data_IF_079158017317
#
_entry.id   IF_079158017317
#
_cell.length_a   1.000
_cell.length_b   1.000
_cell.length_c   1.000
_cell.angle_alpha   90.00
_cell.angle_beta   90.00
_cell.angle_gamma   90.00
#
_symmetry.space_group_name_H-M   'P 1'
#
loop_
_entity.id
_entity.type
_entity.pdbx_description
1 polymer ?
#
# COMPACT_ATOMS: atom_id res chain seq x y z
N UNK A 1 19.04 -3.56 -6.42
CA UNK A 1 18.00 -2.60 -5.60
C UNK A 1 18.33 -1.20 -5.61
N UNK A 2 18.09 -0.30 -6.57
CA UNK A 2 18.25 1.17 -6.93
C UNK A 2 18.11 1.65 -5.63
N UNK A 3 19.58 2.47 -4.82
CA UNK A 3 19.04 3.39 -3.91
C UNK A 3 19.54 4.79 -3.89
N UNK A 4 18.05 5.44 -4.18
CA UNK A 4 18.71 7.37 -4.64
C UNK A 4 19.64 8.05 -3.54
N UNK A 5 20.41 8.64 -4.56
CA UNK A 5 21.53 9.24 -3.59
C UNK A 5 20.29 10.20 -2.58
N UNK A 6 21.13 10.57 -1.84
CA UNK A 6 20.37 10.85 -0.12
C UNK A 6 20.33 12.55 -0.23
N UNK A 7 19.07 12.76 0.24
CA UNK A 7 18.27 13.95 -0.17
C UNK A 7 18.21 14.41 -1.44
N UNK A 8 17.86 14.22 -2.57
CA UNK A 8 17.85 14.31 -3.54
C UNK A 8 16.55 14.42 -3.88
N UNK A 9 15.27 14.11 -3.89
CA UNK A 9 14.47 13.55 -3.75
C UNK A 9 13.19 14.75 -3.28
N UNK A 10 12.11 15.20 -4.14
CA UNK A 10 11.11 16.43 -3.43
C UNK A 10 10.02 15.46 -3.47
N UNK A 11 10.00 14.40 -3.97
CA UNK A 11 8.81 13.73 -3.83
C UNK A 11 9.01 12.18 -4.43
N UNK A 12 7.95 11.48 -3.79
CA UNK A 12 8.12 9.92 -4.20
C UNK A 12 6.63 9.26 -3.67
N UNK A 13 6.27 9.00 -5.00
CA UNK A 13 4.67 8.08 -5.15
C UNK A 13 5.71 6.72 -5.38
N UNK A 14 4.51 5.47 -4.72
CA UNK A 14 4.63 4.04 -5.79
C UNK A 14 3.35 3.54 -5.04
N UNK A 15 2.94 2.45 -5.61
CA UNK A 15 2.38 1.36 -5.16
C UNK A 15 2.98 0.13 -5.61
N UNK A 16 3.91 -0.18 -4.10
CA UNK A 16 4.67 -1.63 -4.52
C UNK A 16 3.72 -2.85 -5.09
N UNK A 17 4.01 -3.67 -5.72
CA UNK A 17 3.71 -4.85 -6.16
C UNK A 17 3.32 -5.66 -4.94
N UNK A 18 2.22 -6.15 -4.88
CA UNK A 18 1.02 -6.92 -4.20
C UNK A 18 1.89 -8.36 -3.87
N UNK A 19 1.79 -8.66 -2.61
CA UNK A 19 2.63 -10.04 -2.05
C UNK A 19 1.85 -11.11 -2.47
N UNK A 20 1.89 -12.25 -3.56
CA UNK A 20 0.86 -12.54 -4.02
C UNK A 20 0.11 -12.96 -4.89
N UNK A 21 -0.15 -11.50 -5.36
CA UNK A 21 -1.28 -11.02 -6.52
C UNK A 21 -1.08 -10.62 -7.57
N UNK A 22 0.72 -9.75 -7.66
CA UNK A 22 0.79 -10.33 -9.25
C UNK A 22 2.35 -10.61 -9.72
N UNK A 23 2.09 -11.56 -10.36
CA UNK A 23 2.93 -12.64 -11.14
C UNK A 23 3.07 -11.72 -12.79
N UNK A 24 4.31 -11.16 -12.47
CA UNK A 24 5.05 -10.66 -13.93
C UNK A 24 6.00 -11.77 -14.54
N UNK A 25 5.85 -13.14 -14.38
CA UNK A 25 6.56 -14.27 -14.93
C UNK A 25 7.10 -15.12 -14.41
N UNK A 26 8.04 -15.76 -14.62
CA UNK A 26 8.60 -16.69 -13.63
C UNK A 26 10.06 -16.20 -13.16
N UNK A 27 10.30 -15.15 -13.06
CA UNK A 27 11.68 -14.33 -12.99
C UNK A 27 12.06 -14.69 -11.71
N UNK A 28 13.37 -15.27 -11.07
CA UNK A 28 13.73 -15.46 -9.58
C UNK A 28 13.52 -14.10 -9.07
N UNK A 29 13.77 -13.10 -9.70
CA UNK A 29 14.46 -11.84 -9.09
C UNK A 29 12.90 -11.29 -8.61
N UNK A 30 11.88 -11.63 -8.95
CA UNK A 30 10.36 -10.93 -8.69
C UNK A 30 10.11 -10.81 -7.10
N UNK A 31 10.01 -9.86 -6.35
CA UNK A 31 9.95 -9.41 -4.90
C UNK A 31 8.76 -10.46 -4.01
N UNK A 32 7.92 -11.77 -5.14
CA UNK A 32 7.13 -12.74 -4.41
C UNK A 32 7.68 -14.23 -4.94
N UNK A 33 8.31 -13.85 -5.43
CA UNK A 33 9.43 -15.25 -5.61
C UNK A 33 10.67 -15.43 -4.65
N UNK A 34 11.46 -14.20 -4.39
CA UNK A 34 12.45 -14.09 -3.88
C UNK A 34 12.02 -13.96 -2.36
N UNK A 35 10.99 -13.79 -1.96
CA UNK A 35 10.96 -13.67 -0.69
C UNK A 35 9.48 -14.51 -0.18
N UNK A 36 9.29 -15.82 -0.37
CA UNK A 36 8.45 -16.59 -0.12
C UNK A 36 7.18 -16.34 0.80
N UNK A 37 7.39 -15.75 1.97
CA UNK A 37 6.43 -15.33 2.75
C UNK A 37 5.94 -14.07 3.06
N UNK A 38 4.81 -13.83 3.35
CA UNK A 38 4.45 -12.39 3.80
C UNK A 38 5.54 -11.85 4.47
N UNK A 39 5.43 -12.32 5.78
CA UNK A 39 6.68 -11.38 6.45
C UNK A 39 8.04 -11.12 5.83
N UNK A 40 8.86 -12.41 5.29
CA UNK A 40 10.07 -11.91 4.35
C UNK A 40 10.06 -11.24 3.60
N UNK A 41 9.00 -10.78 2.82
CA UNK A 41 8.38 -9.48 2.04
C UNK A 41 8.36 -8.58 2.67
N UNK A 42 7.67 -8.67 3.51
CA UNK A 42 7.32 -6.95 4.42
C UNK A 42 9.04 -6.94 4.96
N UNK A 43 10.09 -8.02 5.72
CA UNK A 43 11.13 -6.84 6.13
C UNK A 43 12.02 -6.91 4.95
N UNK A 44 12.03 -7.56 4.32
CA UNK A 44 13.30 -7.72 3.20
C UNK A 44 12.97 -6.32 1.85
N UNK A 45 11.55 -6.53 1.06
CA UNK A 45 10.89 -5.64 0.14
C UNK A 45 10.48 -4.88 1.02
N UNK A 46 9.14 -4.69 1.19
CA UNK A 46 8.44 -4.11 1.32
C UNK A 46 9.84 -2.63 2.52
N UNK A 47 9.75 -2.63 3.92
CA UNK A 47 10.62 -2.29 4.28
C UNK A 47 12.00 -1.23 3.56
N UNK A 48 12.79 -2.17 2.96
CA UNK A 48 13.98 -1.70 1.97
C UNK A 48 13.12 -0.49 1.08
N UNK A 49 12.44 -0.77 0.46
CA UNK A 49 11.83 0.08 -0.25
C UNK A 49 11.41 1.64 0.17
N UNK A 50 10.52 1.51 1.75
CA UNK A 50 10.06 2.18 2.43
C UNK A 50 11.73 3.25 2.96
N UNK A 51 12.12 2.34 3.50
CA UNK A 51 13.77 2.58 3.59
C UNK A 51 14.61 3.63 2.70
N UNK A 52 14.74 3.30 1.79
CA UNK A 52 15.18 4.04 0.16
C UNK A 52 14.47 5.50 0.10
N UNK A 53 13.21 5.10 0.20
CA UNK A 53 12.32 6.51 -0.05
C UNK A 53 13.08 7.03 1.10
N UNK A 54 12.89 6.85 2.32
CA UNK A 54 13.46 8.17 3.09
C UNK A 54 14.86 8.13 2.95
N UNK A 55 15.59 7.75 2.43
CA UNK A 55 17.21 7.84 2.48
C UNK A 55 16.88 9.47 1.14
N UNK A 56 15.87 8.90 -0.03
CA UNK A 56 16.25 9.79 -1.21
C UNK A 56 15.50 11.34 -1.24
N UNK A 57 14.78 11.00 0.04
CA UNK A 57 13.92 12.37 0.44
C UNK A 57 14.66 13.32 0.82
N UNK A 58 14.31 14.74 0.59
CA UNK A 58 14.97 15.85 1.17
C UNK A 58 14.23 15.92 2.77
N UNK A 59 14.97 16.23 3.67
CA UNK A 59 13.55 16.73 4.67
C UNK A 59 12.71 17.58 4.61
N UNK A 60 10.98 17.34 5.26
CA UNK A 60 10.20 17.80 4.88
C UNK A 60 9.43 17.80 3.80
N UNK A 61 9.46 16.72 2.87
CA UNK A 61 9.37 16.40 1.56
C UNK A 61 8.48 14.81 2.25
N UNK A 62 7.59 14.39 1.01
CA UNK A 62 6.84 13.65 1.33
C UNK A 62 6.77 12.29 0.31
N UNK A 63 6.63 11.15 1.04
CA UNK A 63 5.99 9.66 0.06
C UNK A 63 4.86 9.79 0.39
N UNK A 64 4.55 9.16 -0.50
CA UNK A 64 2.72 8.70 -1.14
C UNK A 64 3.00 7.20 -1.54
N UNK A 65 2.18 6.62 -0.73
CA UNK A 65 2.06 5.12 -0.89
C UNK A 65 0.54 4.33 -0.88
N UNK A 66 0.25 3.92 -2.14
CA UNK A 66 -0.54 3.99 -2.65
C UNK A 66 -0.85 1.84 -2.13
N UNK A 67 -1.68 1.40 -1.06
CA UNK A 67 -1.26 0.05 -0.76
C UNK A 67 -3.08 -0.29 -0.11
N UNK A 68 -3.35 -2.04 -0.70
CA UNK A 68 -4.62 -2.21 0.00
C UNK A 68 -4.62 -3.56 0.39
N UNK A 69 -5.05 -3.81 1.59
CA UNK A 69 -5.16 -5.31 2.38
C UNK A 69 -5.79 -6.25 1.04
N UNK A 70 -4.85 -7.04 0.80
CA UNK A 70 -5.63 -8.72 0.09
C UNK A 70 -5.64 -9.35 0.50
N UNK A 71 -6.59 -10.64 -0.09
CA UNK A 71 -6.62 -11.91 0.90
C UNK A 71 -5.34 -12.38 1.31
N UNK A 72 -4.54 -12.27 0.44
CA UNK A 72 -2.89 -12.76 0.62
C UNK A 72 -2.51 -11.95 1.94
N UNK A 73 -2.50 -10.77 2.02
CA UNK A 73 -1.83 -10.03 2.75
C UNK A 73 -3.18 -9.05 3.37
N UNK A 74 -3.72 -9.23 4.78
CA UNK A 74 -4.98 -9.05 5.34
C UNK A 74 -4.28 -7.36 5.99
N UNK A 75 -3.26 -7.55 6.73
CA UNK A 75 -2.21 -6.77 6.92
C UNK A 75 -1.75 -5.70 6.31
N UNK A 76 -1.68 -5.70 5.17
CA UNK A 76 -0.84 -4.94 4.57
C UNK A 76 -0.78 -3.10 4.78
N UNK A 77 -1.88 -3.00 4.64
CA UNK A 77 -2.19 -1.40 4.85
C UNK A 77 -1.39 -0.73 6.24
N UNK A 78 -2.05 -1.63 7.57
CA UNK A 78 -1.60 -1.53 9.08
C UNK A 78 0.01 -1.65 9.08
N UNK A 79 0.95 -2.57 8.18
CA UNK A 79 1.75 -2.71 8.70
C UNK A 79 3.22 -1.97 7.56
N UNK A 80 2.25 -1.31 6.23
CA UNK A 80 2.73 -0.17 6.16
C UNK A 80 3.23 0.78 6.56
N UNK A 81 1.83 1.36 7.02
CA UNK A 81 1.80 2.56 8.40
C UNK A 81 3.15 2.24 8.93
N UNK A 82 3.33 1.19 9.72
CA UNK A 82 3.90 1.11 11.26
C UNK A 82 5.45 0.72 10.11
N UNK A 83 5.98 0.21 9.46
CA UNK A 83 7.07 0.38 8.92
C UNK A 83 7.83 2.05 8.91
N UNK A 84 6.57 2.84 7.96
CA UNK A 84 6.99 3.84 7.46
C UNK A 84 7.39 4.95 8.90
N UNK A 85 6.75 4.65 9.86
CA UNK A 85 6.76 4.97 11.12
C UNK A 85 8.09 4.28 12.27
N UNK A 86 8.70 3.36 11.81
CA UNK A 86 9.66 2.77 12.19
C UNK A 86 10.85 3.09 11.42
N UNK A 87 11.10 3.35 10.31
CA UNK A 87 11.83 4.06 9.22
C UNK A 87 12.17 5.50 10.07
N UNK A 88 11.16 6.40 9.95
CA UNK A 88 11.48 8.02 11.12
C UNK A 88 10.43 8.65 9.97
N UNK A 89 9.54 8.39 9.06
CA UNK A 89 8.27 9.17 8.49
C UNK A 89 7.09 9.42 9.75
N UNK A 90 6.72 10.22 9.43
CA UNK A 90 5.25 10.93 9.97
C UNK A 90 4.55 10.43 8.74
N UNK A 91 3.27 9.94 9.48
CA UNK A 91 1.84 9.40 8.79
C UNK A 91 1.15 11.11 9.12
N UNK A 92 0.68 11.74 7.94
CA UNK A 92 0.21 13.11 8.09
C UNK A 92 -1.53 13.24 7.75
N UNK A 93 -1.57 12.50 6.30
CA UNK A 93 -2.69 12.59 5.79
C UNK A 93 -3.42 10.92 5.35
N UNK A 94 -4.01 10.58 4.58
CA UNK A 94 -4.80 9.62 3.89
C UNK A 94 -5.40 9.66 2.86
N UNK A 95 -4.94 9.69 1.74
CA UNK A 95 -6.13 10.01 0.53
C UNK A 95 -6.61 8.75 -0.08
N UNK A 96 -8.35 9.00 0.11
CA UNK A 96 -8.41 7.78 -0.85
C UNK A 96 -8.96 7.57 -2.27
N UNK A 97 -8.41 6.80 -2.60
CA UNK A 97 -8.41 7.19 -4.57
C UNK A 97 -9.48 6.00 -4.99
N UNK A 98 -10.80 6.78 -4.92
CA UNK A 98 -11.78 6.00 -5.69
C UNK A 98 -12.03 5.26 -6.85
N UNK A 99 -11.69 4.24 -6.92
CA UNK A 99 -11.73 2.94 -7.87
C UNK A 99 -13.12 3.13 -8.87
N UNK A 100 -13.09 3.40 -10.12
CA UNK A 100 -14.09 3.43 -10.98
C UNK A 100 -14.55 1.71 -11.03
N UNK A 101 -16.08 1.72 -10.89
CA UNK A 101 -16.46 0.33 -11.82
C UNK A 101 -16.47 0.28 -13.23
N UNK A 102 -15.76 -0.62 -13.60
CA UNK A 102 -15.70 -0.65 -15.15
C UNK A 102 -17.25 -1.18 -15.68
N UNK A 103 -17.77 -0.23 -16.67
CA UNK A 103 -18.74 -0.44 -17.43
C UNK A 103 -18.60 -1.96 -18.13
N UNK A 104 -19.64 -2.90 -17.98
CA UNK A 104 -19.65 -3.99 -18.47
C UNK A 104 -19.31 -5.30 -18.06
N UNK A 105 -18.99 -5.19 -16.15
CA UNK A 105 -18.91 -6.55 -15.83
C UNK A 105 -20.23 -6.35 -14.92
N UNK A 106 -20.88 -7.69 -14.96
CA UNK A 106 -22.40 -7.87 -13.59
C UNK A 106 -22.01 -7.23 -12.34
N UNK A 107 -22.30 -5.54 -12.25
CA UNK A 107 -22.18 -4.34 -11.29
C UNK A 107 -23.28 -5.45 -10.23
N UNK A 108 -23.95 -6.43 -10.30
CA UNK A 108 -25.09 -6.26 -9.15
C UNK A 108 -24.58 -7.42 -8.32
N UNK A 109 -23.51 -8.39 -8.47
CA UNK A 109 -23.36 -9.53 -7.32
C UNK A 109 -21.94 -9.17 -6.40
N UNK A 110 -21.58 -7.55 -7.45
CA UNK A 110 -20.02 -7.88 -6.60
C UNK A 110 -20.32 -6.51 -5.45
N UNK A 111 -21.80 -6.01 -5.59
CA UNK A 111 -22.50 -4.86 -4.58
C UNK A 111 -22.29 -5.63 -3.25
N UNK A 112 -23.31 -6.39 -3.00
CA UNK A 112 -23.58 -6.93 -1.79
C UNK A 112 -21.86 -7.88 -0.82
N UNK A 113 -21.43 -8.16 -2.04
CA UNK A 113 -20.13 -8.87 -1.26
C UNK A 113 -19.17 -7.90 -0.60
N UNK A 114 -19.04 -6.81 -1.31
CA UNK A 114 -18.30 -5.74 -1.05
C UNK A 114 -18.28 -5.05 0.16
N UNK A 115 -19.46 -4.69 0.49
CA UNK A 115 -20.02 -4.12 1.25
C UNK A 115 -19.38 -4.58 2.74
N UNK A 116 -19.76 -6.31 3.16
CA UNK A 116 -19.05 -6.76 4.06
C UNK A 116 -17.59 -6.65 4.18
N UNK A 117 -16.76 -6.76 2.85
CA UNK A 117 -15.47 -6.83 3.02
C UNK A 117 -15.21 -4.93 3.75
N UNK A 118 -15.53 -4.04 2.89
CA UNK A 118 -15.29 -2.90 3.65
C UNK A 118 -15.53 -2.96 4.60
N UNK A 119 -16.79 -3.34 5.37
CA UNK A 119 -17.28 -3.06 6.96
C UNK A 119 -16.20 -3.82 7.87
N UNK A 120 -15.45 -5.24 7.38
CA UNK A 120 -14.73 -5.83 7.93
C UNK A 120 -13.55 -5.35 8.26
N UNK A 121 -12.90 -4.68 7.15
CA UNK A 121 -12.02 -3.96 6.72
C UNK A 121 -11.77 -2.70 7.11
N UNK A 122 -12.86 -1.99 7.85
CA UNK A 122 -13.03 -0.82 8.44
C UNK A 122 -12.92 -1.03 9.88
N UNK A 123 -12.97 -2.29 10.79
CA UNK A 123 -12.11 -2.55 12.05
C UNK A 123 -11.18 -2.67 11.84
N UNK A 124 -10.17 -2.73 10.89
CA UNK A 124 -8.41 -3.10 11.20
C UNK A 124 -8.01 -1.49 11.27
N UNK A 125 -8.54 -0.59 10.92
CA UNK A 125 -7.97 0.23 10.58
C UNK A 125 -8.15 1.50 11.80
N UNK A 126 -7.15 1.73 12.50
CA UNK A 126 -7.18 2.64 14.03
C UNK A 126 -7.00 3.69 14.04
N UNK A 127 -6.15 4.35 12.53
CA UNK A 127 -6.02 5.56 12.57
C UNK A 127 -6.50 6.22 11.54
N UNK A 128 -7.35 5.54 10.54
CA UNK A 128 -7.91 6.13 9.42
C UNK A 128 -8.98 5.61 9.36
N UNK A 129 -10.29 6.51 8.72
CA UNK A 129 -11.28 5.55 8.24
C UNK A 129 -11.19 5.81 6.83
N UNK A 130 -12.08 4.55 6.29
CA UNK A 130 -12.41 4.38 4.71
C UNK A 130 -13.73 4.90 4.87
N UNK A 131 -13.92 5.78 3.98
CA UNK A 131 -15.38 6.04 3.43
C UNK A 131 -16.05 4.74 2.80
N UNK A 132 -17.40 5.30 3.41
CA UNK A 132 -18.34 4.22 3.24
C UNK A 132 -19.39 5.06 2.09
N UNK A 133 -19.21 4.89 0.87
CA UNK A 133 -20.15 4.88 -0.10
C UNK A 133 -20.87 3.97 -0.75
N UNK A 134 -21.99 3.91 -0.64
CA UNK A 134 -22.43 2.46 -1.38
C UNK A 134 -22.31 2.51 -3.30
N UNK A 135 -21.87 1.49 -3.35
CA UNK A 135 -21.55 0.91 -4.83
C UNK A 135 -19.52 1.42 -5.36
N UNK A 136 -19.04 1.95 -4.07
CA UNK A 136 -17.21 2.59 -4.66
C UNK A 136 -17.24 1.62 -3.62
N UNK A 137 -15.88 1.51 -4.49
CA UNK A 137 -14.56 0.92 -3.70
C UNK A 137 -13.46 1.66 -3.33
N UNK A 138 -12.71 1.91 -2.60
CA UNK A 138 -11.66 3.19 -2.10
C UNK A 138 -10.66 2.18 -2.08
N UNK A 139 -9.01 3.01 -2.60
CA UNK A 139 -8.19 2.42 -1.85
C UNK A 139 -6.77 3.51 -1.29
N UNK A 140 -6.51 2.94 0.00
CA UNK A 140 -5.77 3.99 0.59
C UNK A 140 -4.78 4.77 -0.05
N UNK A 141 -4.59 5.76 0.17
CA UNK A 141 -2.56 6.36 -0.67
C UNK A 141 -2.10 7.01 0.76
N UNK A 142 -1.32 6.67 1.83
CA UNK A 142 -0.59 6.99 2.85
C UNK A 142 0.48 8.36 2.33
N UNK A 143 0.05 9.28 3.49
CA UNK A 143 0.51 10.18 2.84
C UNK A 143 2.10 10.36 4.33
N UNK A 144 2.91 10.54 3.82
CA UNK A 144 4.12 10.43 4.87
C UNK A 144 5.25 10.99 4.71
N UNK A 145 5.42 12.56 5.81
CA UNK A 145 6.40 13.10 5.69
C UNK A 145 8.00 12.86 6.42
N UNK A 146 9.00 12.71 5.74
CA UNK A 146 10.65 12.57 6.35
C UNK A 146 10.54 14.32 7.35
#
# INVERSE_FOLDING_TARGET
>A
TYVPMQNSLDFVFTSPPYFGWEAYGDEPEQSSIKFSTSDMWKEKFLKQTIANAYTGLKPGKYLALNVANTKQYKTFEEDTVDLAKQVGFTHTDTWWLSLSTQQGGSAVSTIDGDTTEMKQKQQYMGEYTRPDIPGRKFEPTFIFKK
#
